data_IF_757216167208
#
_entry.id   IF_757216167208
#
_cell.length_a   1.000
_cell.length_b   1.000
_cell.length_c   1.000
_cell.angle_alpha   90.00
_cell.angle_beta   90.00
_cell.angle_gamma   90.00
#
_symmetry.space_group_name_H-M   'P 1'
#
loop_
_entity.id
_entity.type
_entity.pdbx_description
1 polymer ?
#
# COMPACT_ATOMS: atom_id res chain seq x y z
N UNK A 1 -1.06 -2.60 -6.28
CA UNK A 1 -1.50 -3.05 -5.10
C UNK A 1 -2.07 -4.46 -5.44
N UNK A 2 -1.67 -5.10 -6.56
CA UNK A 2 -2.40 -6.69 -6.69
C UNK A 2 -1.21 -7.45 -5.53
N UNK A 3 0.25 -7.43 -5.21
CA UNK A 3 0.86 -7.33 -4.10
C UNK A 3 0.32 -7.70 -2.84
N UNK A 4 0.32 -6.55 -2.65
CA UNK A 4 -0.78 -6.53 -0.93
C UNK A 4 -2.15 -6.79 -1.17
N UNK A 5 -2.82 -7.26 -2.58
CA UNK A 5 -3.97 -7.83 -2.13
C UNK A 5 -3.70 -9.75 -1.88
N UNK A 6 -2.76 -9.76 -2.44
CA UNK A 6 -2.34 -11.47 -2.49
C UNK A 6 -1.82 -11.75 -1.16
N UNK A 7 -1.29 -10.63 -0.28
CA UNK A 7 -0.22 -10.67 0.85
C UNK A 7 -1.29 -10.53 2.04
N UNK A 8 -2.23 -10.14 2.13
CA UNK A 8 -3.31 -9.53 3.13
C UNK A 8 -4.35 -10.35 2.68
N UNK A 9 -5.01 -11.16 1.51
CA UNK A 9 -5.19 -12.24 1.71
C UNK A 9 -5.37 -13.84 2.05
N UNK A 10 -3.54 -13.65 2.01
CA UNK A 10 -2.44 -15.03 2.50
C UNK A 10 -2.84 -14.81 4.13
N UNK A 11 -2.42 -13.85 4.57
CA UNK A 11 -2.37 -13.71 5.83
C UNK A 11 -3.40 -13.20 7.21
N UNK A 12 -4.52 -12.88 6.47
CA UNK A 12 -5.77 -12.10 6.83
C UNK A 12 -7.11 -12.47 6.29
N UNK A 13 -7.12 -13.29 5.20
CA UNK A 13 -8.26 -13.38 4.13
C UNK A 13 -9.04 -12.32 4.17
N UNK A 14 -8.01 -11.11 4.09
CA UNK A 14 -8.38 -9.95 3.17
C UNK A 14 -8.20 -9.71 1.80
N UNK A 15 -9.46 -9.06 1.18
CA UNK A 15 -9.14 -8.50 0.24
C UNK A 15 -9.64 -6.80 -0.35
N UNK A 16 -8.88 -6.56 -1.58
CA UNK A 16 -9.16 -5.43 -1.64
C UNK A 16 -9.93 -4.89 -3.20
N UNK A 17 -10.81 -4.67 -2.83
CA UNK A 17 -12.02 -4.11 -3.83
C UNK A 17 -12.01 -3.11 -4.73
N UNK A 18 -11.58 -2.35 -5.48
CA UNK A 18 -11.63 -1.00 -6.34
C UNK A 18 -12.79 -0.92 -6.44
N UNK A 19 -13.49 0.50 -6.18
CA UNK A 19 -14.60 0.67 -6.05
C UNK A 19 -15.27 1.97 -6.54
N UNK A 20 -16.07 2.91 -7.18
CA UNK A 20 -16.40 3.79 -7.83
C UNK A 20 -16.69 4.58 -6.61
N UNK A 21 -15.84 5.86 -6.23
CA UNK A 21 -16.51 6.71 -5.44
C UNK A 21 -17.38 7.50 -5.85
N UNK A 22 -18.90 7.97 -5.28
CA UNK A 22 -19.63 8.86 -5.49
C UNK A 22 -19.46 9.94 -6.02
N UNK A 23 -20.50 11.25 -6.94
CA UNK A 23 -20.05 12.47 -7.46
C UNK A 23 -19.70 13.22 -6.08
N UNK A 24 -18.24 13.97 -5.75
CA UNK A 24 -18.47 14.80 -4.65
C UNK A 24 -17.42 13.65 -3.55
N UNK A 25 -17.25 12.62 -3.62
CA UNK A 25 -17.04 11.78 -2.50
C UNK A 25 -15.75 12.04 -2.05
N UNK A 26 -14.51 12.26 -3.23
CA UNK A 26 -13.57 12.34 -3.16
C UNK A 26 -13.07 13.89 -3.55
N UNK A 27 -11.71 14.23 -3.65
CA UNK A 27 -10.76 15.74 -3.41
C UNK A 27 -9.93 15.76 -4.58
N UNK A 28 -10.02 14.42 -5.08
CA UNK A 28 -9.30 14.56 -6.25
C UNK A 28 -9.59 13.31 -7.08
N UNK A 29 -9.33 13.26 -8.16
CA UNK A 29 -9.98 12.55 -9.58
C UNK A 29 -9.59 11.10 -9.65
N UNK A 30 -7.51 11.79 -8.67
CA UNK A 30 -6.53 10.03 -8.92
C UNK A 30 -6.95 9.69 -7.72
N UNK A 31 -7.93 10.31 -6.92
CA UNK A 31 -7.95 9.18 -5.40
C UNK A 31 -8.62 7.92 -5.64
N UNK A 32 -8.43 6.90 -5.27
CA UNK A 32 -8.80 5.84 -5.73
C UNK A 32 -9.61 4.93 -4.56
N UNK A 33 -10.97 4.75 -4.40
CA UNK A 33 -11.55 3.75 -3.32
C UNK A 33 -11.50 2.53 -3.41
N UNK A 34 -10.97 2.34 -2.29
CA UNK A 34 -11.01 0.40 -1.78
C UNK A 34 -11.67 0.33 -0.84
N UNK A 35 -12.62 -1.18 -1.14
CA UNK A 35 -13.41 -1.72 -0.21
C UNK A 35 -12.88 -2.83 0.34
N UNK A 36 -12.70 -3.19 1.81
CA UNK A 36 -12.08 -4.08 2.29
C UNK A 36 -12.65 -4.90 2.95
N UNK A 37 -12.59 -6.36 1.69
CA UNK A 37 -13.50 -7.03 2.37
C UNK A 37 -12.38 -8.50 3.41
N UNK A 38 -13.37 -9.00 3.94
CA UNK A 38 -13.30 -10.39 4.70
C UNK A 38 -13.94 -11.25 4.33
N UNK A 39 -13.00 -12.66 3.76
CA UNK A 39 -13.61 -13.71 3.32
C UNK A 39 -15.19 -14.15 3.88
N UNK A 40 -15.25 -14.47 5.69
CA UNK A 40 -16.36 -14.23 6.07
C UNK A 40 -16.91 -13.71 6.47
N UNK A 41 -16.31 -12.24 6.94
CA UNK A 41 -17.40 -11.07 7.93
C UNK A 41 -17.83 -10.36 6.83
N UNK A 42 -17.13 -10.41 5.34
CA UNK A 42 -17.54 -9.39 4.45
C UNK A 42 -16.87 -8.27 4.77
N UNK A 43 -17.78 -7.05 4.16
CA UNK A 43 -17.25 -5.29 4.22
C UNK A 43 -16.81 -5.06 5.72
N UNK A 44 -15.14 -4.76 5.59
CA UNK A 44 -14.99 -4.50 6.93
C UNK A 44 -14.72 -2.66 6.76
N UNK A 45 -14.45 -2.10 5.55
CA UNK A 45 -14.91 -0.67 5.94
C UNK A 45 -13.95 -0.08 4.09
N UNK A 46 -13.26 1.29 4.20
CA UNK A 46 -12.81 1.08 3.13
C UNK A 46 -11.75 2.77 3.68
N UNK A 47 -10.51 2.11 2.34
CA UNK A 47 -9.26 2.70 2.12
C UNK A 47 -9.42 3.79 0.95
N UNK A 48 -9.39 5.43 1.17
CA UNK A 48 -8.79 5.95 0.19
C UNK A 48 -7.54 6.26 -0.14
N UNK A 49 -7.13 5.62 -1.38
CA UNK A 49 -5.51 5.84 -1.74
C UNK A 49 -5.74 6.98 -2.45
N UNK A 50 -4.75 8.33 -1.44
CA UNK A 50 -4.12 9.46 -2.86
C UNK A 50 -2.60 9.31 -3.02
N UNK A 51 -2.18 8.63 -3.72
CA UNK A 51 -0.57 8.19 -4.12
C UNK A 51 -0.10 9.10 -4.78
N UNK A 52 -0.81 10.25 -5.88
CA UNK A 52 0.25 10.60 -6.65
C UNK A 52 1.07 12.15 -5.60
N UNK A 53 1.73 12.75 -6.28
CA UNK A 53 2.26 14.05 -5.74
C UNK A 53 1.45 15.12 -6.99
N UNK A 54 1.31 16.26 -6.53
CA UNK A 54 0.33 17.13 -6.78
C UNK A 54 0.80 18.21 -6.15
N UNK A 55 1.06 20.13 -6.93
CA UNK A 55 1.53 21.05 -6.15
C UNK A 55 1.16 21.54 -4.71
N UNK A 56 -0.24 20.85 -4.34
CA UNK A 56 -0.86 21.55 -3.54
C UNK A 56 -1.20 20.34 -2.08
N UNK A 57 -0.30 19.57 -2.15
CA UNK A 57 -0.39 18.03 -1.58
C UNK A 57 0.57 18.02 -0.84
N UNK A 58 0.68 17.76 0.48
CA UNK A 58 1.45 17.91 1.76
C UNK A 58 2.14 16.46 1.23
N UNK A 59 3.46 16.65 0.98
CA UNK A 59 4.91 16.03 0.95
C UNK A 59 5.01 14.79 1.64
N UNK A 60 4.54 14.22 2.27
CA UNK A 60 4.40 13.39 3.57
C UNK A 60 3.58 12.22 2.75
N UNK A 61 4.32 11.18 3.46
CA UNK A 61 3.11 9.70 3.48
C UNK A 61 3.05 9.38 4.82
N UNK A 62 1.78 9.21 4.32
CA UNK A 62 0.97 8.84 5.81
C UNK A 62 -0.03 8.53 5.77
N UNK A 63 -0.57 7.44 6.63
CA UNK A 63 -2.29 7.46 7.08
C UNK A 63 -3.18 8.10 8.06
N UNK A 64 -4.30 8.23 7.11
CA UNK A 64 -5.36 8.79 8.74
C UNK A 64 -6.30 7.91 8.52
N UNK A 65 -6.67 8.29 9.44
CA UNK A 65 -8.33 7.05 10.31
C UNK A 65 -9.04 8.74 10.12
N UNK A 66 -10.32 8.31 9.01
CA UNK A 66 -11.46 9.56 9.05
C UNK A 66 -12.24 9.43 9.57
N UNK A 67 -12.54 7.83 10.08
CA UNK A 67 -13.73 7.34 10.70
C UNK A 67 -13.19 6.08 11.61
N UNK A 68 -13.41 6.07 12.95
CA UNK A 68 -13.06 4.44 13.55
C UNK A 68 -14.39 3.54 13.57
N UNK A 69 -13.85 1.85 13.49
CA UNK A 69 -14.66 1.13 13.78
C UNK A 69 -15.67 1.13 14.72
N UNK A 70 -16.80 1.13 15.20
CA UNK A 70 -17.26 1.33 16.87
C UNK A 70 -19.47 0.60 16.48
N UNK A 71 -19.59 0.27 17.47
CA UNK A 71 -20.68 -0.11 17.65
C UNK A 71 -21.48 1.69 17.96
N UNK A 72 -22.39 1.72 17.19
CA UNK A 72 -23.09 3.25 17.52
C UNK A 72 -24.11 3.02 18.85
N UNK A 73 -24.49 4.12 19.00
CA UNK A 73 -26.04 4.52 20.07
C UNK A 73 -26.47 3.71 19.61
N UNK A 74 -27.27 3.22 18.69
CA UNK A 74 -28.18 2.44 17.38
C UNK A 74 -28.31 1.15 17.35
N UNK A 75 -26.79 0.47 18.23
CA UNK A 75 -26.62 -1.08 17.68
C UNK A 75 -26.02 -1.14 16.74
N UNK A 76 -25.93 -0.18 15.51
CA UNK A 76 -25.51 -0.53 14.33
C UNK A 76 -23.74 -0.53 14.31
N UNK A 77 -23.13 -1.35 13.32
CA UNK A 77 -21.88 -0.96 13.26
C UNK A 77 -21.30 -0.38 12.38
N UNK A 78 -20.78 0.85 12.90
CA UNK A 78 -20.07 1.72 11.78
C UNK A 78 -18.75 1.58 11.42
N UNK A 79 -18.98 1.35 9.57
CA UNK A 79 -17.38 0.55 9.02
C UNK A 79 -16.16 2.02 9.52
N UNK A 80 -15.36 1.58 9.37
CA UNK A 80 -13.56 2.55 9.73
C UNK A 80 -13.86 2.99 8.29
N UNK A 81 -12.85 3.97 8.36
CA UNK A 81 -12.64 4.91 6.79
C UNK A 81 -11.22 5.62 7.23
N UNK A 82 -10.34 5.08 6.57
CA UNK A 82 -8.95 5.53 6.27
C UNK A 82 -8.58 5.82 5.04
N UNK A 83 -7.19 6.49 4.98
CA UNK A 83 -6.70 7.11 3.85
C UNK A 83 -5.43 6.87 3.89
N UNK A 84 -5.32 6.52 2.23
CA UNK A 84 -3.32 6.34 2.67
C UNK A 84 -3.09 7.32 1.53
N UNK A 85 -2.53 8.06 1.95
CA UNK A 85 -1.64 9.31 1.47
C UNK A 85 -0.08 9.29 1.41
N UNK A 86 0.18 8.87 -0.08
CA UNK A 86 1.64 8.89 -0.62
C UNK A 86 1.79 10.15 -1.30
N UNK A 87 3.60 10.23 -1.91
CA UNK A 87 3.96 10.92 -2.89
C UNK A 87 4.88 10.52 -3.96
N UNK A 88 4.13 9.39 -4.91
CA UNK A 88 4.59 8.68 -5.49
C UNK A 88 4.25 9.62 -7.08
N UNK A 89 5.19 9.27 -8.07
CA UNK A 89 5.43 10.11 -9.13
C UNK A 89 4.51 9.77 -10.22
N UNK A 90 3.76 11.01 -10.82
CA UNK A 90 2.80 10.30 -11.88
C UNK A 90 2.91 9.13 -13.05
N UNK A 91 2.28 8.48 -13.60
CA UNK A 91 2.60 7.45 -14.68
C UNK A 91 2.43 8.40 -15.74
N UNK A 92 3.30 8.26 -16.58
CA UNK A 92 3.34 9.08 -17.92
C UNK A 92 2.83 8.15 -19.01
N UNK A 93 2.13 8.68 -20.08
CA UNK A 93 1.75 8.19 -21.32
C UNK A 93 2.67 6.63 -21.79
N UNK A 94 3.74 6.60 -21.60
CA UNK A 94 4.32 5.73 -22.04
C UNK A 94 5.17 5.13 -21.05
N UNK A 95 5.12 5.37 -19.53
CA UNK A 95 5.71 4.31 -18.71
C UNK A 95 5.17 4.85 -17.61
N UNK A 96 4.59 3.92 -17.29
CA UNK A 96 3.84 3.21 -15.50
C UNK A 96 4.66 3.83 -14.22
N UNK A 97 4.11 4.96 -13.25
CA UNK A 97 4.34 4.69 -12.07
C UNK A 97 5.66 3.22 -11.29
N UNK A 98 6.88 3.53 -11.73
CA UNK A 98 7.97 2.82 -10.91
C UNK A 98 8.06 2.75 -9.57
N UNK A 99 8.21 2.20 -8.92
CA UNK A 99 8.46 2.39 -7.44
C UNK A 99 9.86 2.07 -6.84
N UNK A 100 10.66 3.00 -6.38
CA UNK A 100 12.24 2.32 -5.82
C UNK A 100 12.19 1.84 -4.75
N UNK A 101 12.90 1.02 -3.98
CA UNK A 101 12.34 0.34 -2.65
C UNK A 101 12.12 0.84 -1.42
N UNK A 102 12.71 2.06 -0.94
CA UNK A 102 12.10 2.73 -0.59
C UNK A 102 10.54 3.79 -0.88
N UNK A 103 9.93 3.47 -1.97
CA UNK A 103 9.00 4.08 -2.19
C UNK A 103 8.13 2.64 -2.16
N UNK A 104 8.53 1.79 -2.09
CA UNK A 104 8.11 0.38 -1.98
C UNK A 104 7.68 0.32 -0.63
N UNK A 105 9.00 -0.12 0.39
CA UNK A 105 8.61 0.30 1.65
C UNK A 105 7.89 1.13 2.72
N UNK A 106 7.47 2.19 1.86
CA UNK A 106 6.93 3.35 2.88
C UNK A 106 5.45 3.04 2.41
N UNK A 107 4.98 2.44 1.08
CA UNK A 107 3.88 1.88 0.79
C UNK A 107 2.92 1.37 1.86
N UNK A 108 4.14 -0.29 2.53
CA UNK A 108 4.28 -0.99 3.05
C UNK A 108 3.78 -0.86 4.41
N UNK A 109 4.69 0.10 5.05
CA UNK A 109 4.57 0.94 6.26
C UNK A 109 3.10 1.61 7.16
N UNK A 110 2.93 1.89 5.79
CA UNK A 110 1.50 3.24 5.76
C UNK A 110 0.77 2.46 5.28
N UNK A 111 0.55 1.02 4.69
CA UNK A 111 -0.58 0.23 4.60
C UNK A 111 -0.46 -1.08 6.55
N UNK A 112 0.26 -0.87 6.59
CA UNK A 112 0.77 -1.24 7.87
C UNK A 112 -0.27 -0.45 8.69
N UNK A 113 -0.22 0.65 9.14
CA UNK A 113 -1.07 1.02 9.54
C UNK A 113 -2.33 1.41 9.36
N UNK A 114 -2.75 1.33 7.93
CA UNK A 114 -4.35 1.59 7.57
C UNK A 114 -5.20 0.70 8.26
N UNK A 115 -4.63 -0.84 7.92
CA UNK A 115 -5.20 -2.40 8.14
C UNK A 115 -5.12 -2.25 9.56
N UNK A 116 -4.27 -1.78 10.57
CA UNK A 116 -4.53 -1.65 11.83
C UNK A 116 -5.44 -0.54 12.38
N UNK A 117 -5.39 -0.13 11.82
CA UNK A 117 -6.97 1.17 11.96
C UNK A 117 -8.03 0.46 11.78
N UNK A 118 -8.12 0.10 10.85
CA UNK A 118 -9.30 -1.26 10.04
C UNK A 118 -9.58 -2.18 11.00
N UNK A 119 -8.85 -2.97 11.76
CA UNK A 119 -8.95 -4.08 12.24
C UNK A 119 -9.11 -3.47 13.69
N UNK A 120 -9.03 -2.25 14.51
CA UNK A 120 -9.87 -1.51 15.61
C UNK A 120 -9.31 -1.47 16.43
N UNK A 121 -7.75 -1.74 16.57
CA UNK A 121 -7.18 -1.48 18.22
C UNK A 121 -6.03 -0.58 18.27
N UNK A 122 -6.90 0.92 19.19
CA UNK A 122 -6.45 1.62 20.23
C UNK A 122 -5.56 1.16 20.36
N UNK A 123 -3.97 0.85 20.62
CA UNK A 123 -3.01 0.41 21.31
C UNK A 123 -2.16 1.52 22.09
N UNK A 124 -0.97 1.11 22.85
CA UNK A 124 -0.75 2.15 23.83
C UNK A 124 0.50 2.89 22.43
N UNK A 125 1.15 3.73 22.05
CA UNK A 125 2.01 5.05 21.33
C UNK A 125 2.94 4.25 20.89
N UNK A 126 3.89 3.12 22.02
CA UNK A 126 5.01 2.43 21.90
C UNK A 126 4.65 0.94 21.01
N UNK A 127 3.35 0.58 20.80
CA UNK A 127 2.95 -0.41 19.89
C UNK A 127 2.65 0.14 18.57
N UNK A 128 2.38 1.48 18.42
CA UNK A 128 1.41 1.75 17.46
C UNK A 128 2.24 1.77 15.65
N UNK A 129 3.70 1.05 16.35
CA UNK A 129 4.90 1.15 14.74
C UNK A 129 4.67 -0.46 14.52
N UNK A 130 4.63 -1.56 15.14
CA UNK A 130 4.46 -2.75 15.13
C UNK A 130 4.16 -3.03 13.76
N UNK A 131 3.01 -3.06 13.28
CA UNK A 131 2.31 -3.47 12.69
C UNK A 131 3.01 -3.09 10.83
N UNK A 132 3.35 -1.27 11.50
CA UNK A 132 3.76 -1.03 10.21
C UNK A 132 5.16 -1.47 9.53
N UNK A 133 6.29 -1.97 10.78
CA UNK A 133 7.47 -2.11 10.45
C UNK A 133 7.43 -3.55 10.25
N UNK A 134 6.44 -4.31 10.97
CA UNK A 134 5.98 -5.85 10.39
C UNK A 134 5.99 -5.77 9.03
N UNK A 135 4.94 -5.10 8.32
CA UNK A 135 4.83 -4.74 6.83
C UNK A 135 6.04 -4.59 5.78
N UNK A 136 6.97 -3.40 6.95
CA UNK A 136 8.35 -3.59 5.56
C UNK A 136 8.89 -4.52 5.36
N UNK A 137 8.73 -5.63 6.55
CA UNK A 137 9.85 -6.90 6.99
C UNK A 137 9.19 -7.19 5.68
N UNK A 138 7.94 -7.81 5.21
CA UNK A 138 6.92 -8.24 3.71
C UNK A 138 7.33 -7.67 2.67
N UNK A 139 7.76 -6.75 2.45
CA UNK A 139 7.91 -5.84 1.25
C UNK A 139 9.58 -6.41 1.33
N UNK A 140 10.13 -6.82 2.07
CA UNK A 140 11.43 -6.67 1.78
C UNK A 140 11.98 -7.98 1.64
N UNK A 141 10.71 -8.86 1.50
CA UNK A 141 11.19 -10.11 1.23
C UNK A 141 10.59 -11.09 -0.31
N UNK A 142 12.09 -11.78 -0.79
CA UNK A 142 11.84 -12.14 -2.13
C UNK A 142 10.80 -13.51 -2.62
N UNK A 143 10.40 -13.87 -0.96
CA UNK A 143 9.67 -15.21 -1.41
C UNK A 143 8.22 -14.48 -1.59
N UNK A 144 7.88 -13.28 -1.53
CA UNK A 144 6.61 -12.33 -1.94
C UNK A 144 6.31 -11.85 -3.45
N UNK A 145 7.73 -11.72 -3.82
CA UNK A 145 7.65 -11.55 -4.79
C UNK A 145 7.35 -12.17 -6.48
N UNK A 146 6.56 -12.26 -7.01
CA UNK A 146 6.41 -13.30 -8.37
C UNK A 146 7.22 -13.65 -8.59
N UNK A 147 7.73 -14.82 -9.11
CA UNK A 147 9.24 -15.66 -9.56
C UNK A 147 8.88 -14.93 -10.95
N UNK A 148 8.61 -14.60 -11.79
CA UNK A 148 8.76 -13.85 -13.02
C UNK A 148 9.58 -12.26 -12.64
N UNK A 149 9.52 -11.85 -11.40
CA UNK A 149 9.86 -10.91 -11.04
C UNK A 149 11.22 -10.77 -10.50
N UNK A 150 11.68 -12.06 -9.75
CA UNK A 150 12.51 -12.46 -9.14
C UNK A 150 13.19 -12.77 -10.43
N UNK A 151 12.68 -13.67 -11.42
CA UNK A 151 13.92 -13.72 -12.70
C UNK A 151 14.09 -13.05 -13.90
N UNK A 152 13.27 -11.84 -13.87
CA UNK A 152 14.08 -10.57 -14.73
C UNK A 152 15.21 -9.80 -13.63
N UNK A 153 14.88 -9.78 -12.24
CA UNK A 153 15.67 -9.21 -11.54
C UNK A 153 17.18 -9.91 -11.55
N UNK A 154 17.35 -11.13 -11.42
CA UNK A 154 18.79 -12.06 -11.52
C UNK A 154 18.93 -11.77 -13.13
N UNK A 155 18.05 -11.91 -14.35
CA UNK A 155 18.52 -11.42 -15.77
C UNK A 155 19.06 -10.06 -15.65
N UNK A 156 18.63 -8.93 -15.09
CA UNK A 156 18.90 -7.90 -14.97
C UNK A 156 20.45 -7.54 -14.42
N UNK A 157 20.42 -8.37 -13.38
CA UNK A 157 22.05 -8.20 -12.89
C UNK A 157 22.40 -9.21 -13.43
N UNK A 158 22.61 -9.60 -14.07
CA UNK A 158 23.25 -10.66 -14.98
C UNK A 158 23.76 -9.62 -16.07
N UNK A 159 22.87 -8.81 -16.72
CA UNK A 159 23.25 -7.85 -17.40
C UNK A 159 24.20 -6.78 -17.48
N UNK A 160 24.05 -6.47 -16.02
CA UNK A 160 25.16 -4.92 -15.45
C UNK A 160 26.10 -5.96 -15.15
N UNK A 161 26.07 -7.07 -14.55
CA UNK A 161 27.53 -7.49 -13.98
C UNK A 161 28.42 -7.45 -15.04
N UNK A 162 27.77 -8.14 -16.56
CA UNK A 162 28.71 -8.26 -17.56
C UNK A 162 29.18 -6.49 -18.15
N UNK A 163 28.22 -5.57 -18.22
CA UNK A 163 28.75 -4.03 -18.41
C UNK A 163 29.60 -3.83 -17.48
N UNK A 164 29.38 -4.27 -16.23
CA UNK A 164 30.80 -3.39 -15.18
C UNK A 164 31.82 -4.53 -15.56
N UNK A 165 32.18 -5.40 -16.11
CA UNK A 165 33.45 -6.35 -16.64
C UNK A 165 33.74 -5.49 -17.75
N UNK A 166 33.06 -4.98 -18.77
CA UNK A 166 33.77 -4.42 -19.65
C UNK A 166 34.08 -3.08 -19.58
N UNK A 167 33.84 -2.25 -18.49
CA UNK A 167 34.10 -0.97 -18.21
C UNK A 167 35.70 -1.35 -17.29
N UNK A 168 35.88 -2.69 -16.71
CA UNK A 168 37.06 -2.98 -16.04
C UNK A 168 38.69 -3.37 -17.13
N UNK A 169 38.23 -3.72 -18.32
CA UNK A 169 39.17 -4.26 -19.44
C UNK A 169 39.88 -3.21 -20.50
N UNK A 170 38.92 -2.07 -20.30
CA UNK A 170 39.15 -0.34 -20.91
C UNK A 170 40.09 0.16 -20.07
N UNK A 171 40.93 0.07 -19.00
CA UNK A 171 42.04 0.94 -18.51
C UNK A 171 43.19 0.00 -18.63
#
# INVERSE_FOLDING_TARGET
>A
MEGLNILFSRLLGISFQAEQPQNGEVWSDDVQKLAVLHENEGLMGYIYCDFFHRPDKPHQDCHFTIRGGRITENGEYQLPVVVLMLSLPHPTKNCPTLLTPGMMENLFHEMGHAMHSMLGTRCPTDFAEVPSILMEYFANDYRLLPKSMVSRLCESKKVCAAADTQLQVNL
#
